data_IF_568660244935
#
_entry.id   IF_568660244935
#
_cell.length_a   1.000
_cell.length_b   1.000
_cell.length_c   1.000
_cell.angle_alpha   90.00
_cell.angle_beta   90.00
_cell.angle_gamma   90.00
#
_symmetry.space_group_name_H-M   'P 1'
#
loop_
_entity.id
_entity.type
_entity.pdbx_description
1 polymer ?
#
# COMPACT_ATOMS: atom_id res chain seq x y z
N UNK A 1 3.69 17.82 -20.95
CA UNK A 1 3.43 17.40 -19.37
C UNK A 1 3.64 15.79 -19.50
N UNK A 2 4.90 15.89 -19.04
CA UNK A 2 5.48 14.34 -18.74
C UNK A 2 4.64 13.35 -18.09
N UNK A 3 3.95 12.50 -18.06
CA UNK A 3 3.86 11.62 -18.02
C UNK A 3 4.79 10.63 -17.49
N UNK A 4 5.66 10.74 -16.29
CA UNK A 4 6.66 9.59 -16.18
C UNK A 4 6.41 8.20 -15.63
N UNK A 5 6.33 7.54 -16.55
CA UNK A 5 6.20 5.87 -16.99
C UNK A 5 7.27 5.29 -15.42
N UNK A 6 5.98 4.78 -14.45
CA UNK A 6 7.12 4.18 -12.57
C UNK A 6 7.19 2.50 -13.72
N UNK A 7 8.29 2.31 -13.28
CA UNK A 7 9.15 0.63 -13.76
C UNK A 7 10.21 0.42 -12.40
N UNK A 8 9.94 -0.74 -12.40
CA UNK A 8 9.54 -2.14 -12.68
C UNK A 8 9.12 -3.37 -11.78
N UNK A 9 8.44 -4.02 -12.16
CA UNK A 9 7.88 -5.39 -11.63
C UNK A 9 8.90 -5.99 -10.54
N UNK A 10 8.40 -6.42 -9.48
CA UNK A 10 8.25 -7.98 -8.67
C UNK A 10 8.10 -8.90 -8.82
N UNK A 11 7.89 -9.79 -8.99
CA UNK A 11 6.90 -10.73 -9.16
C UNK A 11 5.89 -11.06 -8.46
N UNK A 12 4.57 -10.71 -8.48
CA UNK A 12 3.47 -10.17 -7.58
C UNK A 12 3.35 -12.39 -7.90
N UNK A 13 3.87 -12.64 -6.72
CA UNK A 13 2.94 -15.09 -6.84
C UNK A 13 1.43 -14.77 -6.91
N UNK A 14 1.48 -15.59 -6.88
CA UNK A 14 -0.42 -16.14 -7.73
C UNK A 14 -1.25 -16.11 -6.40
N UNK A 15 -2.31 -15.67 -6.30
CA UNK A 15 -3.73 -16.38 -5.78
C UNK A 15 -4.43 -15.33 -4.68
N UNK A 16 -4.36 -13.99 -4.60
CA UNK A 16 -5.31 -13.50 -3.92
C UNK A 16 -5.54 -11.73 -4.24
N UNK A 17 -6.18 -11.56 -4.85
CA UNK A 17 -6.48 -10.02 -5.50
C UNK A 17 -6.66 -9.07 -3.94
N UNK A 18 -6.19 -9.60 -2.78
CA UNK A 18 -6.80 -8.83 -1.83
C UNK A 18 -6.04 -8.56 -0.64
N UNK A 19 -4.73 -8.88 -1.15
CA UNK A 19 -3.52 -8.78 0.03
C UNK A 19 -2.42 -8.34 -0.89
N UNK A 20 -2.41 -7.32 -2.01
CA UNK A 20 -1.05 -6.75 -2.01
C UNK A 20 -1.64 -5.30 -1.69
N UNK A 21 -0.23 -4.37 -1.50
CA UNK A 21 -0.17 -2.97 -0.92
C UNK A 21 -0.89 -1.99 -2.30
N UNK A 22 -0.85 -2.60 -3.45
CA UNK A 22 -1.39 -1.16 -4.53
C UNK A 22 -2.98 -1.12 -4.28
N UNK A 23 -3.44 -2.21 -3.89
CA UNK A 23 -5.20 -3.01 -3.29
C UNK A 23 -5.52 -1.98 -2.29
N UNK A 24 -4.71 -2.40 -1.21
CA UNK A 24 -4.95 -1.59 -0.05
C UNK A 24 -4.95 -0.32 -0.18
N UNK A 25 -3.99 0.49 -0.46
CA UNK A 25 -3.42 1.56 -0.83
C UNK A 25 -4.81 2.61 -1.84
N UNK A 26 -5.07 2.08 -2.90
CA UNK A 26 -5.68 2.13 -4.01
C UNK A 26 -7.51 2.50 -3.49
N UNK A 27 -7.38 1.55 -2.27
CA UNK A 27 -8.74 1.44 -1.72
C UNK A 27 -8.64 3.11 -0.61
N UNK A 28 -7.57 2.65 0.07
CA UNK A 28 -7.68 3.67 0.84
C UNK A 28 -7.59 5.16 0.40
N UNK A 29 -7.09 5.47 -0.88
CA UNK A 29 -7.30 6.83 -1.27
C UNK A 29 -8.30 7.04 -1.96
N UNK A 30 -9.08 5.83 -2.36
CA UNK A 30 -10.35 6.34 -2.51
C UNK A 30 -11.30 6.90 -1.36
N UNK A 31 -11.03 6.15 -0.37
CA UNK A 31 -11.45 6.72 1.31
C UNK A 31 -11.39 7.95 1.32
N UNK A 32 -9.71 8.22 1.48
CA UNK A 32 -9.58 9.92 1.48
C UNK A 32 -9.93 11.17 0.48
N UNK A 33 -10.30 10.82 -1.14
CA UNK A 33 -10.81 11.87 -1.53
C UNK A 33 -12.44 11.28 -1.56
N UNK A 34 -13.00 10.83 -0.78
CA UNK A 34 -14.52 11.07 -0.69
C UNK A 34 -14.72 11.33 0.72
N UNK A 35 -13.72 11.67 1.63
CA UNK A 35 -13.85 12.50 2.96
C UNK A 35 -13.57 13.72 2.67
N UNK A 36 -12.48 13.58 1.74
CA UNK A 36 -12.55 15.20 1.30
C UNK A 36 -13.21 15.96 0.79
N UNK A 37 -14.21 15.47 0.08
CA UNK A 37 -15.37 16.22 -0.71
C UNK A 37 -16.21 16.64 0.11
N UNK A 38 -16.82 16.03 1.53
CA UNK A 38 -16.94 16.60 2.67
C UNK A 38 -18.83 16.51 2.35
N UNK A 39 -19.11 15.53 1.24
CA UNK A 39 -20.47 15.42 0.64
C UNK A 39 -21.51 14.23 2.34
N UNK A 40 -21.07 13.81 3.04
CA UNK A 40 -21.54 12.56 3.21
C UNK A 40 -22.06 13.15 4.93
N UNK A 41 -23.06 12.25 5.25
CA UNK A 41 -23.39 12.84 6.42
C UNK A 41 -22.27 12.27 7.83
N UNK A 42 -22.29 13.09 8.84
CA UNK A 42 -21.23 12.29 9.58
C UNK A 42 -21.14 10.98 10.29
N UNK A 43 -22.16 10.05 10.46
CA UNK A 43 -22.35 8.90 10.73
C UNK A 43 -21.50 8.12 9.43
N UNK A 44 -21.84 8.43 8.17
CA UNK A 44 -20.91 7.64 6.91
C UNK A 44 -19.50 8.15 6.81
N UNK A 45 -19.45 8.97 7.26
CA UNK A 45 -17.91 9.61 7.59
C UNK A 45 -16.96 9.15 8.33
N UNK A 46 -17.72 8.76 9.75
CA UNK A 46 -16.97 7.67 10.79
C UNK A 46 -16.98 6.76 10.63
N UNK A 47 -17.74 5.64 9.80
CA UNK A 47 -17.24 4.46 8.86
C UNK A 47 -16.19 4.69 7.72
N UNK A 48 -16.45 5.46 7.38
CA UNK A 48 -15.78 5.85 6.28
C UNK A 48 -14.11 6.16 6.87
N UNK A 49 -13.89 6.69 7.68
CA UNK A 49 -13.04 6.79 8.75
C UNK A 49 -11.91 5.86 9.29
N UNK A 50 -12.78 4.75 10.17
CA UNK A 50 -12.56 3.61 10.35
C UNK A 50 -12.57 2.66 9.84
N UNK A 51 -12.86 2.68 7.84
CA UNK A 51 -12.03 1.76 7.34
C UNK A 51 -10.79 2.50 6.71
N UNK A 52 -10.86 3.58 6.79
CA UNK A 52 -9.46 4.54 6.65
C UNK A 52 -8.07 4.36 6.76
N UNK A 53 -8.53 4.03 8.48
CA UNK A 53 -7.28 3.77 9.75
C UNK A 53 -6.79 2.81 9.49
N UNK A 54 -8.13 1.34 9.15
CA UNK A 54 -7.90 0.28 8.92
C UNK A 54 -6.74 -0.52 7.83
N UNK A 55 -7.03 0.39 6.71
CA UNK A 55 -6.47 0.24 5.41
C UNK A 55 -4.85 0.59 5.89
N UNK A 56 -5.25 1.69 6.59
CA UNK A 56 -4.02 2.65 6.53
C UNK A 56 -2.37 1.54 7.25
N UNK A 57 -3.14 1.00 8.46
CA UNK A 57 -2.59 -0.12 9.42
C UNK A 57 -2.23 -1.16 8.63
N UNK A 58 -2.97 -1.50 7.55
CA UNK A 58 -2.23 -2.87 6.59
C UNK A 58 -1.49 -2.33 5.51
N UNK A 59 -1.50 -1.15 4.91
CA UNK A 59 -0.16 -0.64 4.41
C UNK A 59 0.92 -0.87 5.53
N UNK A 60 1.43 -0.08 6.31
CA UNK A 60 2.32 0.29 7.01
C UNK A 60 2.57 -1.63 7.28
N UNK A 61 1.79 -2.47 7.74
CA UNK A 61 2.44 -3.91 8.10
C UNK A 61 3.09 -4.48 6.59
N UNK A 62 1.96 -4.03 5.24
CA UNK A 62 2.97 -4.81 4.08
C UNK A 62 4.15 -3.98 3.54
N UNK A 63 4.43 -2.98 4.43
CA UNK A 63 5.53 -2.67 3.93
C UNK A 63 6.75 -2.67 5.02
N UNK A 64 6.35 -2.73 6.50
CA UNK A 64 7.05 -3.38 7.23
C UNK A 64 7.82 -5.18 7.30
N UNK A 65 7.15 -5.98 6.80
CA UNK A 65 7.02 -6.91 6.05
C UNK A 65 8.30 -6.91 5.35
N UNK A 66 7.73 -6.26 3.75
CA UNK A 66 8.91 -5.83 3.00
C UNK A 66 10.31 -5.38 3.65
N UNK A 67 10.56 -4.69 4.25
CA UNK A 67 11.76 -3.90 4.78
C UNK A 67 12.33 -5.16 5.58
N UNK A 68 11.31 -6.09 6.31
CA UNK A 68 12.24 -7.52 7.47
C UNK A 68 12.65 -7.88 6.17
N UNK A 69 11.94 -8.60 5.20
CA UNK A 69 12.72 -9.19 4.21
C UNK A 69 14.04 -8.79 3.24
N UNK A 70 14.14 -7.42 3.46
CA UNK A 70 15.17 -6.81 2.88
C UNK A 70 16.27 -6.87 3.78
N UNK A 71 16.11 -6.55 5.14
CA UNK A 71 17.65 -6.77 5.79
C UNK A 71 17.10 -8.25 6.58
N UNK A 72 16.76 -9.14 5.35
CA UNK A 72 16.75 -10.70 6.21
C UNK A 72 18.28 -11.19 4.97
N UNK A 73 17.78 -10.16 3.69
CA UNK A 73 18.61 -10.64 2.38
C UNK A 73 20.35 -10.68 2.84
N UNK A 74 21.10 -11.61 3.05
CA UNK A 74 22.50 -11.54 3.70
C UNK A 74 23.01 -10.53 2.33
N UNK A 75 23.70 -10.04 2.63
CA UNK A 75 24.71 -8.91 1.88
C UNK A 75 25.36 -9.45 1.09
N UNK A 76 24.92 -10.31 0.26
CA UNK A 76 26.20 -10.46 -1.25
C UNK A 76 26.45 -9.55 -1.59
N UNK A 77 27.24 -8.84 -1.09
CA UNK A 77 28.73 -8.87 -1.06
C UNK A 77 29.50 -9.70 -1.67
N UNK A 78 29.56 -10.22 -3.04
CA UNK A 78 30.45 -10.92 -3.27
C UNK A 78 31.04 -10.48 -3.05
N UNK A 79 32.63 -11.00 -3.02
CA UNK A 79 33.81 -9.70 -2.76
C UNK A 79 34.41 -10.90 -4.42
N UNK A 80 35.14 -9.27 -5.42
CA UNK A 80 35.59 -9.59 -6.72
C UNK A 80 35.47 -8.33 -7.44
N UNK A 81 36.63 -7.77 -7.66
CA UNK A 81 38.05 -8.06 -7.06
C UNK A 81 38.99 -6.42 -6.81
#
# INVERSE_FOLDING_TARGET
>A
MAKRPTAPSEPAAPGGRARTFEAVFTELEAIVATLEKGELPLEDALVLHERGQALAAQCSQLLAEAELKLQQLPTTQAAGE
#
